data_IF_995174514942
#
_entry.id   IF_995174514942
#
_cell.length_a   1.000
_cell.length_b   1.000
_cell.length_c   1.000
_cell.angle_alpha   90.00
_cell.angle_beta   90.00
_cell.angle_gamma   90.00
#
_symmetry.space_group_name_H-M   'P 1'
#
loop_
_entity.id
_entity.type
_entity.pdbx_description
1 polymer ?
#
# COMPACT_ATOMS: atom_id res chain seq x y z
N UNK A 1 -46.57 -1.02 -7.74
CA UNK A 1 -45.34 -0.21 -7.88
C UNK A 1 -44.49 -0.74 -6.22
N UNK A 2 -43.95 -1.49 -6.60
CA UNK A 2 -42.84 -2.16 -5.53
C UNK A 2 -41.70 -1.31 -5.31
N UNK A 3 -41.27 -0.28 -4.30
CA UNK A 3 -40.48 -0.02 -3.67
C UNK A 3 -39.17 -0.94 -2.95
N UNK A 4 -37.99 -0.80 -3.73
CA UNK A 4 -36.93 -2.14 -3.12
C UNK A 4 -36.25 -1.12 -2.14
N UNK A 5 -36.41 -1.70 -1.01
CA UNK A 5 -35.28 -1.32 0.01
C UNK A 5 -33.69 -1.71 0.04
N UNK A 6 -32.81 -0.63 -0.58
CA UNK A 6 -31.60 -1.49 -0.29
C UNK A 6 -31.12 -0.90 1.28
N UNK A 7 -30.87 -1.42 1.85
CA UNK A 7 -29.88 -2.04 3.13
C UNK A 7 -28.62 -1.21 2.86
N UNK A 8 -27.84 -0.58 2.46
CA UNK A 8 -26.39 -0.38 2.41
C UNK A 8 -25.99 -0.47 3.82
N UNK A 9 -25.10 -1.38 4.10
CA UNK A 9 -24.51 -2.08 5.18
C UNK A 9 -23.79 -1.06 5.55
N UNK A 10 -23.58 -0.38 6.99
CA UNK A 10 -22.71 0.30 7.27
C UNK A 10 -21.42 -0.20 7.85
N UNK A 11 -19.71 0.28 6.99
CA UNK A 11 -18.49 -0.50 7.44
C UNK A 11 -18.16 0.25 8.20
N UNK A 12 -18.32 -0.39 9.49
CA UNK A 12 -17.70 0.30 10.57
C UNK A 12 -16.15 -0.27 11.03
N UNK A 13 -15.11 -0.09 10.21
CA UNK A 13 -14.16 -0.19 10.27
C UNK A 13 -13.09 -0.13 11.56
N UNK A 14 -13.55 -1.15 12.78
CA UNK A 14 -12.87 -1.01 14.10
C UNK A 14 -11.44 -0.01 13.79
N UNK A 15 -10.57 -0.24 13.24
CA UNK A 15 -9.36 0.28 13.01
C UNK A 15 -9.70 1.53 12.61
N UNK A 16 -10.34 2.91 11.80
CA UNK A 16 -10.33 4.02 11.75
C UNK A 16 -11.03 4.52 12.99
N UNK A 17 -11.94 3.94 13.71
CA UNK A 17 -11.76 4.45 15.04
C UNK A 17 -10.98 4.93 16.13
N UNK A 18 -9.77 4.13 16.34
CA UNK A 18 -8.70 3.98 17.41
C UNK A 18 -7.78 5.02 16.72
N UNK A 19 -7.71 5.14 15.46
CA UNK A 19 -6.87 5.54 14.80
C UNK A 19 -7.17 7.25 14.89
N UNK A 20 -8.66 7.79 14.63
CA UNK A 20 -9.05 8.79 14.75
C UNK A 20 -8.47 9.28 16.08
N UNK A 21 -9.21 8.80 17.17
CA UNK A 21 -9.34 9.18 18.96
C UNK A 21 -7.77 9.21 19.34
N UNK A 22 -6.50 7.97 18.86
CA UNK A 22 -5.57 8.49 19.09
C UNK A 22 -5.14 9.85 18.86
N UNK A 23 -5.46 10.19 17.55
CA UNK A 23 -4.89 11.51 17.04
C UNK A 23 -5.41 12.62 17.46
N UNK A 24 -7.01 12.79 17.96
CA UNK A 24 -7.21 13.77 19.09
C UNK A 24 -6.76 13.57 20.07
N UNK A 25 -6.74 12.63 21.19
CA UNK A 25 -5.67 12.65 21.93
C UNK A 25 -4.06 12.92 22.52
N UNK A 26 -3.79 12.84 21.20
CA UNK A 26 -2.07 13.64 20.99
C UNK A 26 -2.49 15.51 21.07
N UNK A 27 -3.70 15.67 20.59
CA UNK A 27 -3.78 17.12 20.56
C UNK A 27 -4.42 17.95 21.41
N UNK A 28 -3.60 18.30 22.26
CA UNK A 28 -4.11 18.81 23.45
C UNK A 28 -5.15 19.78 23.37
N UNK A 29 -4.73 20.73 22.06
CA UNK A 29 -6.20 22.03 22.17
C UNK A 29 -6.86 21.55 21.65
N UNK A 30 -7.10 20.26 20.84
CA UNK A 30 -8.33 19.58 20.50
C UNK A 30 -9.02 18.95 21.85
N UNK A 31 -10.01 19.96 22.11
CA UNK A 31 -10.42 19.74 23.79
C UNK A 31 -12.22 19.24 23.11
N UNK A 32 -12.08 18.19 23.10
CA UNK A 32 -13.55 17.80 22.45
C UNK A 32 -14.22 17.54 24.04
N UNK A 33 -15.20 18.01 24.27
CA UNK A 33 -15.98 17.88 25.58
C UNK A 33 -15.98 16.28 26.34
N UNK A 34 -15.43 16.12 27.18
CA UNK A 34 -15.82 15.19 28.28
C UNK A 34 -16.77 14.40 28.82
N UNK A 35 -17.91 15.48 28.64
CA UNK A 35 -19.28 15.19 29.31
C UNK A 35 -19.95 16.08 29.01
N UNK A 36 -21.16 15.69 28.59
CA UNK A 36 -22.97 16.02 28.28
C UNK A 36 -23.00 16.43 29.44
N UNK A 37 -23.88 17.66 28.72
CA UNK A 37 -24.73 18.24 29.76
C UNK A 37 -26.16 17.28 30.65
N UNK A 38 -26.08 16.52 30.19
CA UNK A 38 -27.38 14.90 30.64
C UNK A 38 -25.95 14.23 31.77
N UNK A 39 -24.85 14.45 31.74
CA UNK A 39 -23.84 13.87 32.87
C UNK A 39 -23.39 12.52 32.61
N UNK A 40 -23.55 12.29 30.68
CA UNK A 40 -23.56 11.19 30.05
C UNK A 40 -21.57 11.20 29.40
N UNK A 41 -21.30 10.50 29.09
CA UNK A 41 -19.81 10.17 28.21
C UNK A 41 -20.62 10.19 26.77
N UNK A 42 -19.73 11.51 26.40
CA UNK A 42 -20.21 12.13 24.90
C UNK A 42 -19.79 10.10 23.66
N UNK A 43 -20.57 10.01 23.21
CA UNK A 43 -20.55 8.85 21.81
C UNK A 43 -20.13 9.19 20.74
N UNK A 44 -18.90 8.18 20.18
CA UNK A 44 -18.29 8.93 18.53
C UNK A 44 -19.62 8.05 17.76
N UNK A 45 -19.48 8.38 16.69
CA UNK A 45 -21.22 7.58 15.64
C UNK A 45 -20.53 8.33 14.31
N UNK A 46 -21.27 7.49 13.58
CA UNK A 46 -21.33 8.17 11.98
C UNK A 46 -23.08 8.43 11.28
N UNK A 47 -22.15 9.42 10.55
CA UNK A 47 -24.02 9.87 9.98
C UNK A 47 -24.25 9.59 9.00
N UNK A 48 -25.87 8.65 9.08
CA UNK A 48 -26.44 7.99 8.10
C UNK A 48 -26.92 8.59 7.07
N UNK A 49 -26.89 9.88 7.12
CA UNK A 49 -27.96 11.11 6.18
C UNK A 49 -27.08 11.54 4.89
N UNK A 50 -27.90 11.10 3.86
CA UNK A 50 -27.51 11.29 2.58
C UNK A 50 -26.67 12.44 2.41
N UNK A 51 -26.65 13.52 3.22
CA UNK A 51 -25.58 15.10 3.05
C UNK A 51 -24.42 14.68 3.89
N UNK A 52 -24.28 13.96 4.50
CA UNK A 52 -23.19 13.64 5.72
C UNK A 52 -22.94 12.34 5.72
N UNK A 53 -23.28 11.25 4.20
CA UNK A 53 -22.96 9.87 4.77
C UNK A 53 -21.36 9.48 5.27
N UNK A 54 -21.39 8.66 6.08
CA UNK A 54 -20.04 8.20 7.03
C UNK A 54 -19.39 9.19 7.35
N UNK A 55 -19.81 10.54 7.66
CA UNK A 55 -19.49 11.32 8.52
C UNK A 55 -19.05 11.38 9.79
N UNK A 56 -18.09 11.53 10.66
CA UNK A 56 -17.84 11.20 12.15
C UNK A 56 -17.90 12.64 12.95
N UNK A 57 -18.83 11.72 13.79
CA UNK A 57 -19.61 13.03 15.34
C UNK A 57 -19.39 12.61 16.19
N UNK A 58 -18.81 12.95 17.68
CA UNK A 58 -19.46 13.07 18.97
C UNK A 58 -20.69 13.74 19.43
N UNK A 59 -21.75 12.42 19.96
CA UNK A 59 -22.63 12.57 19.96
C UNK A 59 -23.37 12.44 21.94
N UNK A 60 -24.29 13.00 21.86
CA UNK A 60 -25.03 12.51 23.73
C UNK A 60 -25.42 10.94 22.97
N UNK A 61 -25.37 9.85 24.10
CA UNK A 61 -25.80 8.41 24.08
C UNK A 61 -27.18 8.58 23.69
N UNK A 62 -28.08 9.60 23.87
CA UNK A 62 -29.42 9.91 23.85
C UNK A 62 -29.94 10.21 22.77
N UNK A 63 -28.94 10.65 21.73
CA UNK A 63 -29.31 11.57 20.44
C UNK A 63 -29.64 9.97 19.73
N UNK A 64 -30.88 10.86 19.03
CA UNK A 64 -32.06 9.90 17.74
C UNK A 64 -32.61 9.16 18.79
N UNK A 65 -32.69 8.80 20.28
CA UNK A 65 -33.24 7.35 20.92
C UNK A 65 -34.47 8.26 21.25
N UNK A 66 -36.00 7.52 20.47
CA UNK A 66 -37.13 7.77 20.28
C UNK A 66 -37.36 7.67 21.71
N UNK A 67 -38.43 8.48 22.53
CA UNK A 67 -38.97 8.51 23.51
C UNK A 67 -37.68 9.10 25.23
N UNK A 68 -36.78 9.57 24.78
CA UNK A 68 -34.99 10.30 24.97
C UNK A 68 -35.34 11.34 25.04
N UNK A 69 -35.62 12.12 25.53
CA UNK A 69 -34.63 14.07 25.77
C UNK A 69 -33.03 13.66 25.84
N UNK A 70 -32.53 14.51 24.67
CA UNK A 70 -30.75 14.30 24.30
C UNK A 70 -30.63 15.65 24.57
N UNK A 71 -29.52 16.17 25.45
CA UNK A 71 -29.22 17.37 25.41
C UNK A 71 -28.00 18.65 24.77
N UNK A 72 -28.76 18.29 23.64
CA UNK A 72 -28.58 19.02 22.20
C UNK A 72 -26.63 18.37 21.92
N UNK A 73 -25.57 17.85 22.76
CA UNK A 73 -24.39 17.58 22.30
C UNK A 73 -24.19 16.77 20.75
N UNK A 74 -23.65 17.62 20.02
CA UNK A 74 -23.46 17.60 18.80
C UNK A 74 -22.65 18.18 18.42
N UNK A 75 -21.15 17.63 17.97
CA UNK A 75 -19.66 17.85 17.20
C UNK A 75 -19.03 17.01 16.39
N UNK A 76 -18.52 17.56 15.44
CA UNK A 76 -18.24 17.20 14.04
C UNK A 76 -16.87 16.84 14.43
N UNK A 77 -16.12 15.83 14.03
CA UNK A 77 -14.98 15.41 14.46
C UNK A 77 -13.96 16.18 13.73
N UNK A 78 -14.15 15.55 12.01
CA UNK A 78 -13.09 16.32 11.12
C UNK A 78 -12.82 17.49 11.06
N UNK A 79 -14.00 18.39 11.55
CA UNK A 79 -13.59 19.67 12.07
C UNK A 79 -12.71 20.05 12.83
N UNK A 80 -12.30 19.94 13.97
CA UNK A 80 -12.16 19.52 15.05
C UNK A 80 -10.58 19.17 14.42
N UNK A 81 -10.39 18.05 13.45
CA UNK A 81 -9.04 17.76 13.38
C UNK A 81 -8.70 18.88 12.16
N UNK A 82 -8.96 19.25 11.47
CA UNK A 82 -8.80 20.37 10.47
C UNK A 82 -8.00 21.56 11.33
N UNK A 83 -8.95 22.14 12.13
CA UNK A 83 -8.53 23.22 12.93
C UNK A 83 -7.65 23.15 13.98
N UNK A 84 -7.20 21.69 14.94
CA UNK A 84 -6.31 21.57 15.29
C UNK A 84 -4.94 20.88 14.84
N UNK A 85 -4.91 20.68 13.29
CA UNK A 85 -3.76 20.51 12.63
C UNK A 85 -3.37 21.12 11.52
N UNK A 86 -3.03 22.67 11.89
CA UNK A 86 -2.54 23.27 10.55
C UNK A 86 -2.03 22.72 10.04
N UNK A 87 -2.61 22.52 8.17
CA UNK A 87 -1.44 21.55 7.61
C UNK A 87 -0.23 22.18 7.10
N UNK A 88 0.79 21.50 8.04
CA UNK A 88 2.05 21.96 7.80
C UNK A 88 1.91 20.89 6.41
N UNK A 89 1.76 21.11 5.37
CA UNK A 89 1.37 19.92 4.03
C UNK A 89 2.77 20.24 3.74
N UNK A 90 3.91 20.66 3.89
CA UNK A 90 5.77 21.02 3.54
C UNK A 90 6.51 19.68 4.25
N UNK A 91 6.00 18.98 5.29
CA UNK A 91 6.96 18.18 5.97
C UNK A 91 6.87 16.69 5.71
N UNK A 92 5.34 15.97 5.63
CA UNK A 92 4.94 14.84 5.11
C UNK A 92 5.51 14.33 3.92
N UNK A 93 5.15 15.03 2.81
CA UNK A 93 5.08 14.40 2.06
C UNK A 93 6.80 14.21 1.58
N UNK A 94 7.64 14.94 1.98
CA UNK A 94 9.31 14.84 1.51
C UNK A 94 9.81 13.85 2.39
N UNK A 95 9.81 13.25 3.55
CA UNK A 95 10.37 12.13 3.92
C UNK A 95 10.64 10.92 3.44
N UNK A 96 8.93 10.68 3.70
CA UNK A 96 8.59 9.25 3.30
C UNK A 96 8.90 9.00 1.59
N UNK A 97 8.95 9.96 0.54
CA UNK A 97 9.72 9.68 -0.38
C UNK A 97 10.90 9.19 -0.85
N UNK A 98 11.75 9.86 0.32
CA UNK A 98 12.90 9.84 0.30
C UNK A 98 13.74 8.56 1.04
N UNK A 99 13.18 8.45 1.87
CA UNK A 99 13.27 6.68 2.60
C UNK A 99 12.69 5.64 1.52
N UNK A 100 11.81 6.01 0.76
CA UNK A 100 11.32 4.85 -0.22
C UNK A 100 11.81 5.06 -1.42
N UNK A 101 12.55 6.21 -1.76
CA UNK A 101 13.99 5.88 -3.10
C UNK A 101 14.68 5.46 -2.30
N UNK A 102 15.54 5.44 -1.39
CA UNK A 102 16.56 4.52 -1.17
C UNK A 102 16.31 3.20 -0.67
N UNK A 103 15.57 2.97 -0.72
CA UNK A 103 15.19 1.14 -0.18
C UNK A 103 15.12 1.09 -1.85
N UNK A 104 14.34 1.07 -2.57
CA UNK A 104 13.57 0.88 -4.16
C UNK A 104 15.91 0.76 -4.80
N UNK A 105 16.21 2.12 -4.47
CA UNK A 105 17.56 2.19 -5.37
C UNK A 105 18.69 0.95 -4.97
N UNK A 106 18.56 1.04 -3.32
CA UNK A 106 19.35 -0.57 -2.93
C UNK A 106 18.92 -1.95 -3.76
N UNK A 107 17.74 -2.34 -3.53
CA UNK A 107 16.86 -3.21 -4.10
C UNK A 107 17.04 -3.56 -5.53
N UNK A 108 17.12 -2.37 -6.56
CA UNK A 108 17.44 -2.58 -7.90
C UNK A 108 18.94 -2.80 -8.02
N UNK A 109 20.18 -1.81 -7.32
CA UNK A 109 21.37 -2.03 -7.54
C UNK A 109 21.28 -3.93 -6.83
N UNK A 110 21.06 -4.43 -6.07
CA UNK A 110 21.35 -5.99 -6.04
C UNK A 110 20.82 -6.71 -6.74
N UNK A 111 19.80 -6.34 -7.43
CA UNK A 111 18.61 -7.28 -8.77
C UNK A 111 19.67 -7.15 -9.71
N UNK A 112 20.21 -5.95 -10.04
CA UNK A 112 21.13 -5.50 -11.30
C UNK A 112 22.85 -6.23 -11.17
N UNK A 113 23.18 -6.54 -10.42
CA UNK A 113 24.21 -7.24 -10.11
C UNK A 113 23.82 -8.99 -9.90
N UNK A 114 23.14 -9.45 -10.13
CA UNK A 114 22.70 -10.69 -10.01
C UNK A 114 22.14 -11.49 -11.42
N UNK A 115 21.16 -9.97 -12.36
CA UNK A 115 21.02 -9.92 -14.14
C UNK A 115 22.48 -9.74 -14.44
N UNK A 116 23.25 -9.19 -14.19
CA UNK A 116 24.67 -9.04 -15.20
C UNK A 116 25.69 -10.78 -14.85
N UNK A 117 25.64 -10.91 -13.87
CA UNK A 117 26.11 -12.61 -13.61
C UNK A 117 25.38 -13.67 -14.33
N UNK A 118 23.96 -13.56 -14.00
CA UNK A 118 23.61 -14.47 -14.98
C UNK A 118 23.53 -14.47 -16.55
N UNK A 119 23.20 -12.64 -16.77
CA UNK A 119 23.73 -12.79 -18.20
C UNK A 119 24.63 -12.96 -18.70
N UNK A 120 26.22 -12.58 -18.24
CA UNK A 120 27.22 -12.90 -18.67
C UNK A 120 27.51 -14.65 -18.05
N UNK A 121 26.74 -15.15 -17.32
CA UNK A 121 27.23 -16.85 -17.15
C UNK A 121 25.84 -17.66 -18.70
N UNK A 122 24.88 -16.79 -19.16
CA UNK A 122 24.39 -17.16 -20.01
C UNK A 122 24.87 -17.80 -21.76
N UNK A 123 25.29 -16.26 -21.63
CA UNK A 123 26.42 -15.98 -22.73
C UNK A 123 27.53 -16.77 -22.66
N UNK A 124 28.18 -17.15 -21.98
CA UNK A 124 29.85 -17.59 -21.96
C UNK A 124 29.50 -19.23 -21.87
N UNK A 125 28.30 -19.78 -21.23
CA UNK A 125 27.74 -21.21 -21.09
C UNK A 125 27.31 -21.49 -22.85
N UNK A 126 26.69 -20.63 -23.65
CA UNK A 126 25.99 -20.35 -25.34
C UNK A 126 27.55 -20.30 -26.00
N UNK A 127 28.86 -19.46 -25.51
CA UNK A 127 29.99 -19.65 -26.64
C UNK A 127 30.59 -20.78 -26.47
N UNK A 128 30.84 -21.75 -25.18
CA UNK A 128 31.37 -22.80 -25.15
C UNK A 128 30.80 -23.48 -25.76
N UNK A 129 29.43 -23.43 -25.71
CA UNK A 129 28.68 -25.21 -26.49
C UNK A 129 28.82 -24.67 -27.95
N UNK A 130 28.71 -23.64 -28.69
CA UNK A 130 29.39 -23.06 -30.10
C UNK A 130 30.85 -23.92 -30.05
N UNK A 131 31.84 -23.58 -29.15
CA UNK A 131 33.35 -24.01 -29.20
C UNK A 131 33.11 -25.11 -29.49
N UNK A 132 32.60 -26.13 -28.53
CA UNK A 132 32.71 -27.82 -28.33
C UNK A 132 31.94 -27.81 -30.02
N UNK A 133 31.08 -27.89 -30.41
CA UNK A 133 30.25 -27.67 -31.67
C UNK A 133 30.85 -27.73 -32.35
N UNK A 134 32.01 -26.66 -32.88
CA UNK A 134 32.64 -26.22 -33.69
C UNK A 134 33.72 -27.08 -34.06
N UNK A 135 34.67 -27.32 -32.88
CA UNK A 135 35.25 -28.53 -32.32
C UNK A 135 35.37 -29.86 -32.82
N UNK A 136 33.84 -30.29 -32.65
CA UNK A 136 33.82 -31.59 -33.27
C UNK A 136 33.65 -31.87 -34.65
N UNK A 137 33.07 -30.52 -35.31
CA UNK A 137 33.09 -30.51 -36.43
C UNK A 137 34.61 -30.63 -37.37
N UNK A 138 35.30 -29.71 -37.06
CA UNK A 138 36.62 -29.77 -37.19
C UNK A 138 37.63 -30.97 -36.98
N UNK A 139 37.19 -31.44 -35.93
CA UNK A 139 37.90 -33.18 -35.88
C UNK A 139 37.48 -33.63 -36.54
N UNK A 140 36.03 -33.67 -37.12
CA UNK A 140 35.26 -35.19 -37.84
C UNK A 140 35.93 -34.55 -39.69
N UNK A 141 35.52 -33.08 -39.77
CA UNK A 141 36.56 -32.37 -40.80
C UNK A 141 37.44 -32.73 -41.33
N UNK A 142 38.61 -33.09 -40.43
CA UNK A 142 40.05 -33.41 -40.55
C UNK A 142 40.34 -34.74 -40.47
N UNK A 143 39.32 -35.65 -39.73
CA UNK A 143 39.32 -36.95 -39.73
C UNK A 143 38.97 -37.66 -41.43
N UNK A 144 37.75 -36.84 -41.88
CA UNK A 144 37.40 -37.23 -43.27
C UNK A 144 38.29 -36.70 -44.66
N UNK A 145 38.87 -35.82 -44.10
CA UNK A 145 39.86 -35.37 -45.26
C UNK A 145 41.32 -36.72 -44.88
N UNK A 146 41.75 -36.79 -43.51
CA UNK A 146 42.86 -37.58 -43.47
C UNK A 146 42.44 -39.25 -44.06
N UNK A 147 41.32 -39.39 -43.96
CA UNK A 147 40.97 -40.94 -44.60
C UNK A 147 40.98 -40.58 -46.00
N UNK A 148 40.26 -39.55 -46.63
CA UNK A 148 40.43 -39.46 -48.15
C UNK A 148 42.09 -39.41 -48.72
N UNK A 149 42.67 -38.72 -48.01
CA UNK A 149 44.07 -38.48 -48.45
C UNK A 149 44.75 -40.01 -48.82
N UNK A 150 44.95 -40.73 -47.38
CA UNK A 150 45.31 -42.59 -47.08
C UNK A 150 44.22 -43.32 -48.81
N UNK A 151 43.26 -43.31 -48.72
CA UNK A 151 42.48 -43.66 -49.72
C UNK A 151 42.77 -43.18 -51.28
N UNK A 152 43.47 -41.85 -51.49
CA UNK A 152 43.98 -41.39 -52.95
C UNK A 152 45.76 -42.14 -53.35
N UNK A 153 46.23 -42.40 -52.45
CA UNK A 153 47.60 -42.76 -52.04
C UNK A 153 47.99 -44.40 -51.98
N UNK A 154 46.30 -45.15 -52.31
CA UNK A 154 46.89 -46.33 -52.27
C UNK A 154 46.69 -46.87 -53.69
#
# INVERSE_FOLDING_TARGET
>A
MATTSNAAGSSNNPRSFESIMRRMNRNREARLPEWCACGSRPVFRWSGTNSNLGRPFLGCPKYNTVGKKWCGLFLWVDKVLEDAMPCDDRTRHSVDDEEWKMKMAWKFGKLEAEIRVLKMGRILMFVFMLLIVIGVLVLKLDRQQGQLYLAKNE
#
